data_IF_505021532803
#
_entry.id   IF_505021532803
#
_cell.length_a   1.000
_cell.length_b   1.000
_cell.length_c   1.000
_cell.angle_alpha   90.00
_cell.angle_beta   90.00
_cell.angle_gamma   90.00
#
_symmetry.space_group_name_H-M   'P 1'
#
loop_
_entity.id
_entity.type
_entity.pdbx_description
1 polymer ?
#
# COMPACT_ATOMS: atom_id res chain seq x y z
N UNK A 1 6.76 30.64 1.77
CA UNK A 1 6.04 29.00 2.18
C UNK A 1 6.43 28.15 1.11
N UNK A 2 6.88 27.09 1.02
CA UNK A 2 7.54 26.05 -0.24
C UNK A 2 6.21 25.53 -0.58
N UNK A 3 5.75 25.61 -1.78
CA UNK A 3 4.25 25.02 -2.22
C UNK A 3 4.54 23.21 -1.90
N UNK A 4 3.48 22.73 -1.72
CA UNK A 4 3.67 21.42 -1.53
C UNK A 4 3.12 20.55 -2.32
N UNK A 5 3.60 19.20 -2.61
CA UNK A 5 3.13 18.42 -3.96
C UNK A 5 2.81 17.15 -3.06
N UNK A 6 1.01 17.25 -3.52
CA UNK A 6 0.04 16.29 -2.52
C UNK A 6 -0.46 15.42 -3.45
N UNK A 7 -0.72 13.80 -3.14
CA UNK A 7 -1.47 13.45 -4.15
C UNK A 7 -2.91 12.61 -3.71
N UNK A 8 -3.64 13.10 -4.52
CA UNK A 8 -5.21 12.62 -4.20
C UNK A 8 -5.57 11.38 -4.14
N UNK A 9 -6.40 10.70 -3.37
CA UNK A 9 -7.24 9.79 -3.12
C UNK A 9 -8.80 9.67 -3.19
N UNK A 10 -9.47 10.51 -3.99
CA UNK A 10 -10.92 10.09 -4.39
C UNK A 10 -11.94 9.11 -4.73
N UNK A 11 -10.66 7.74 -4.20
CA UNK A 11 -11.77 6.98 -5.09
C UNK A 11 -12.29 6.07 -3.48
N UNK A 12 -12.94 5.15 -3.81
CA UNK A 12 -13.89 4.43 -2.58
C UNK A 12 -12.83 3.52 -1.67
N UNK A 13 -11.47 3.65 -2.57
CA UNK A 13 -10.13 3.07 -1.20
C UNK A 13 -10.39 3.85 -0.25
N UNK A 14 -10.09 5.57 -0.51
CA UNK A 14 -9.93 6.62 0.28
C UNK A 14 -11.25 6.52 1.66
N UNK A 15 -12.58 6.40 1.32
CA UNK A 15 -13.52 6.57 2.62
C UNK A 15 -14.06 5.44 2.87
N UNK A 16 -14.29 4.28 1.74
CA UNK A 16 -14.28 3.15 2.75
C UNK A 16 -13.56 2.01 3.20
N UNK A 17 -13.26 2.00 4.67
CA UNK A 17 -13.30 1.08 5.51
C UNK A 17 -13.91 -0.08 5.51
N UNK A 18 -14.87 -0.73 5.15
CA UNK A 18 -15.48 -2.06 5.19
C UNK A 18 -14.39 -3.10 4.37
N UNK A 19 -13.87 -2.65 3.61
CA UNK A 19 -12.92 -3.29 2.40
C UNK A 19 -12.09 -3.52 3.28
N UNK A 20 -10.97 -2.51 3.57
CA UNK A 20 -9.88 -2.23 4.41
C UNK A 20 -10.28 -3.28 5.92
N UNK A 21 -11.19 -3.66 6.38
CA UNK A 21 -11.39 -4.46 7.03
C UNK A 21 -11.21 -6.32 6.44
N UNK A 22 -12.28 -6.12 5.39
CA UNK A 22 -12.42 -7.39 4.57
C UNK A 22 -10.52 -8.19 3.81
N UNK A 23 -9.96 -7.07 4.07
CA UNK A 23 -8.13 -7.43 3.55
C UNK A 23 -7.86 -8.12 4.64
N UNK A 24 -8.25 -7.16 5.86
CA UNK A 24 -7.48 -7.77 7.45
C UNK A 24 -7.73 -8.52 8.02
N UNK A 25 -8.41 -9.16 7.44
CA UNK A 25 -9.50 -10.48 7.59
C UNK A 25 -8.59 -11.51 6.92
N UNK A 26 -8.58 -11.00 5.69
CA UNK A 26 -8.40 -12.06 4.18
C UNK A 26 -7.17 -12.64 4.44
N UNK A 27 -6.04 -11.07 4.57
CA UNK A 27 -4.91 -11.08 5.67
C UNK A 27 -4.20 -12.76 6.83
N UNK A 28 -5.28 -12.13 7.57
CA UNK A 28 -4.93 -13.09 8.59
C UNK A 28 -5.20 -14.97 8.07
N UNK A 29 -6.65 -14.81 7.31
CA UNK A 29 -6.62 -16.23 6.81
C UNK A 29 -5.39 -17.04 6.06
N UNK A 30 -5.05 -16.23 5.33
CA UNK A 30 -3.60 -16.95 4.56
C UNK A 30 -2.40 -16.94 5.28
N UNK A 31 -2.07 -16.13 6.63
CA UNK A 31 -1.59 -16.43 7.86
C UNK A 31 -1.51 -17.40 8.27
N UNK A 32 -2.96 -17.48 9.08
CA UNK A 32 -3.67 -18.97 9.80
C UNK A 32 -3.28 -20.71 8.57
N UNK A 33 -3.63 -19.75 7.16
CA UNK A 33 -3.52 -21.01 6.54
C UNK A 33 -1.86 -21.66 6.14
N UNK A 34 -1.07 -20.35 6.02
CA UNK A 34 0.27 -20.77 5.69
C UNK A 34 1.09 -21.47 6.85
N UNK A 35 0.64 -21.14 8.05
CA UNK A 35 1.09 -21.92 9.61
C UNK A 35 0.28 -22.98 9.77
N UNK A 36 -0.72 -23.39 9.17
CA UNK A 36 -1.44 -24.67 9.29
C UNK A 36 -0.53 -25.80 8.56
N UNK A 37 -0.64 -24.97 7.39
CA UNK A 37 -0.15 -26.04 5.92
C UNK A 37 1.66 -26.12 6.27
N UNK A 38 2.14 -25.07 6.60
CA UNK A 38 3.91 -25.11 6.55
C UNK A 38 4.56 -24.71 7.59
N UNK A 39 3.58 -24.82 8.57
CA UNK A 39 4.65 -24.53 10.10
C UNK A 39 5.33 -23.35 10.22
N UNK A 40 4.97 -22.79 9.34
CA UNK A 40 5.98 -21.22 9.32
C UNK A 40 5.24 -19.91 10.27
N UNK A 41 5.98 -18.82 10.64
CA UNK A 41 5.05 -17.95 10.73
C UNK A 41 5.11 -16.49 10.56
N UNK A 42 6.26 -16.94 9.21
CA UNK A 42 6.57 -15.50 8.23
C UNK A 42 5.92 -14.52 7.74
N UNK A 43 4.59 -14.92 7.49
CA UNK A 43 3.37 -14.27 6.99
C UNK A 43 3.08 -13.26 8.29
N UNK A 44 2.79 -13.63 9.71
CA UNK A 44 2.28 -13.56 10.82
C UNK A 44 3.49 -12.36 11.00
N UNK A 45 4.93 -12.21 11.08
CA UNK A 45 6.20 -11.56 11.31
C UNK A 45 5.81 -10.41 10.12
N UNK A 46 5.72 -10.29 9.23
CA UNK A 46 5.55 -9.58 7.96
C UNK A 46 4.22 -8.80 8.74
N UNK A 47 3.06 -9.33 8.94
CA UNK A 47 1.58 -8.43 9.57
C UNK A 47 1.89 -7.85 10.92
N UNK A 48 2.71 -8.46 11.40
CA UNK A 48 3.00 -7.70 12.52
C UNK A 48 4.13 -6.12 12.93
N UNK A 49 5.07 -6.31 11.65
CA UNK A 49 6.28 -5.40 11.99
C UNK A 49 5.66 -4.41 10.67
N UNK A 50 4.77 -4.92 10.10
CA UNK A 50 4.29 -4.07 8.91
C UNK A 50 3.17 -3.16 9.32
N UNK A 51 2.33 -3.73 10.35
CA UNK A 51 1.42 -3.04 10.89
C UNK A 51 2.01 -1.95 11.90
N UNK A 52 2.85 -2.46 12.78
CA UNK A 52 3.77 -1.18 13.59
C UNK A 52 4.36 -0.27 12.76
N UNK A 53 4.97 -0.53 11.81
CA UNK A 53 5.39 0.25 11.04
C UNK A 53 5.08 1.41 10.30
N UNK A 54 3.83 1.15 9.25
CA UNK A 54 2.85 1.51 9.04
C UNK A 54 2.09 2.45 9.52
N UNK A 55 1.54 1.85 10.65
CA UNK A 55 0.87 2.94 11.72
C UNK A 55 1.36 3.28 12.21
N UNK A 56 2.90 3.35 12.52
CA UNK A 56 4.06 4.90 12.77
C UNK A 56 4.15 5.75 12.14
N UNK A 57 4.07 5.58 10.63
CA UNK A 57 4.34 6.43 9.46
C UNK A 57 2.60 6.86 9.29
N UNK A 58 1.90 6.55 9.87
CA UNK A 58 0.27 6.77 9.46
C UNK A 58 -0.10 7.87 10.33
N UNK A 59 0.73 7.59 11.90
CA UNK A 59 0.35 8.51 13.25
C UNK A 59 1.10 9.81 13.29
N UNK A 60 2.38 9.57 12.32
CA UNK A 60 3.13 10.37 12.39
C UNK A 60 2.67 11.67 11.30
N UNK A 61 2.07 11.08 9.91
CA UNK A 61 1.18 12.16 8.87
C UNK A 61 0.51 12.71 9.26
N UNK A 62 -0.52 11.89 9.59
CA UNK A 62 -1.83 12.55 10.75
C UNK A 62 -1.27 13.44 11.56
N UNK A 63 -0.55 13.02 12.54
CA UNK A 63 -0.34 14.48 14.08
C UNK A 63 0.71 15.63 13.21
N UNK A 64 1.24 15.65 12.11
CA UNK A 64 2.06 16.67 11.35
C UNK A 64 1.31 17.51 10.39
N UNK A 65 -0.16 16.96 10.44
CA UNK A 65 -0.71 17.86 9.03
C UNK A 65 -0.94 17.13 7.57
N UNK A 66 0.22 16.17 7.50
CA UNK A 66 0.71 15.77 6.24
C UNK A 66 -0.44 15.11 5.89
N UNK A 67 -1.33 14.38 6.49
CA UNK A 67 -2.15 13.96 6.20
C UNK A 67 -3.84 14.76 5.84
N UNK A 68 -4.87 14.76 5.66
CA UNK A 68 -6.36 14.93 5.67
C UNK A 68 -7.19 13.89 4.96
N UNK A 69 -7.88 13.36 5.96
CA UNK A 69 -8.70 12.45 5.58
C UNK A 69 -10.62 12.71 6.14
N UNK A 70 -11.38 13.17 5.60
CA UNK A 70 -12.42 13.54 5.85
C UNK A 70 -13.48 12.68 6.06
N UNK A 71 -14.50 11.70 5.32
CA UNK A 71 -14.59 10.80 5.66
C UNK A 71 -14.20 9.29 5.73
N UNK A 72 -14.55 8.48 6.74
CA UNK A 72 -14.29 7.25 6.82
C UNK A 72 -15.60 6.27 7.06
N UNK A 73 -16.34 5.63 6.44
CA UNK A 73 -17.33 4.54 6.49
C UNK A 73 -16.98 3.15 6.59
N UNK A 74 -17.46 2.71 7.62
CA UNK A 74 -17.40 1.60 8.34
C UNK A 74 -18.70 0.35 8.69
N UNK A 75 -19.24 -0.06 7.52
CA UNK A 75 -20.16 -0.70 7.30
C UNK A 75 -21.69 0.70 7.19
N UNK A 76 -21.33 1.53 6.50
CA UNK A 76 -22.16 2.84 6.37
C UNK A 76 -22.41 3.58 7.79
N UNK A 77 -21.89 3.15 8.58
CA UNK A 77 -20.99 4.23 9.96
C UNK A 77 -19.92 5.02 9.75
N UNK A 78 -20.27 6.07 10.12
CA UNK A 78 -19.03 7.10 9.86
C UNK A 78 -18.33 7.42 12.01
N UNK A 79 -17.10 6.70 10.99
CA UNK A 79 -16.24 6.90 12.44
C UNK A 79 -14.57 7.26 11.96
N UNK A 80 -14.88 8.87 11.70
CA UNK A 80 -14.20 9.65 11.32
C UNK A 80 -14.06 10.30 12.71
N UNK A 81 -14.89 10.00 13.86
CA UNK A 81 -13.80 10.77 15.01
C UNK A 81 -13.67 9.64 16.11
N UNK A 82 -13.10 8.83 15.39
CA UNK A 82 -12.46 7.85 16.31
C UNK A 82 -11.00 7.47 15.40
N UNK A 83 -10.21 8.15 15.75
CA UNK A 83 -8.89 7.90 15.27
C UNK A 83 -8.46 6.58 15.64
N UNK A 84 -8.60 6.38 17.04
CA UNK A 84 -7.77 4.64 17.19
C UNK A 84 -8.51 3.84 16.63
N UNK A 85 -9.55 3.48 15.97
CA UNK A 85 -10.14 2.62 15.22
C UNK A 85 -9.67 2.95 13.55
N UNK A 86 -9.83 3.74 13.04
CA UNK A 86 -9.61 4.16 11.35
C UNK A 86 -7.90 4.19 11.06
N UNK A 87 -7.12 4.66 12.28
CA UNK A 87 -5.68 5.07 11.97
C UNK A 87 -5.11 3.49 11.45
N UNK A 88 -5.57 2.63 12.41
CA UNK A 88 -4.62 1.20 12.63
C UNK A 88 -5.23 0.33 11.54
N UNK A 89 -6.87 0.62 10.75
CA UNK A 89 -7.61 -0.17 9.63
C UNK A 89 -7.03 0.37 8.34
N UNK A 90 -6.28 1.79 8.33
CA UNK A 90 -5.99 2.55 7.11
C UNK A 90 -4.49 1.51 7.15
N UNK A 91 -3.96 1.71 8.14
CA UNK A 91 -2.42 1.07 8.18
C UNK A 91 -2.18 -0.58 7.84
N UNK A 92 -3.32 -1.05 8.59
CA UNK A 92 -3.03 -2.68 8.27
C UNK A 92 -3.92 -2.55 6.74
N UNK A 93 -4.83 -2.45 6.45
CA UNK A 93 -5.83 -3.32 5.27
C UNK A 93 -5.33 -2.46 4.16
N UNK A 94 -4.72 -1.52 4.16
CA UNK A 94 -4.29 -0.66 2.78
C UNK A 94 -2.75 -1.44 2.40
N UNK A 95 -1.74 -1.02 3.01
CA UNK A 95 -0.52 -1.18 2.61
C UNK A 95 0.51 -2.83 3.30
N UNK A 96 -0.43 -2.67 4.66
CA UNK A 96 0.36 -4.09 5.13
C UNK A 96 0.16 -5.42 4.65
N UNK A 97 -1.70 -5.94 4.09
CA UNK A 97 -2.28 -6.46 4.17
C UNK A 97 -1.75 -7.02 2.68
N UNK A 98 -1.75 -5.83 1.80
CA UNK A 98 -1.10 -6.40 0.58
C UNK A 98 0.65 -6.35 0.43
N UNK A 99 1.00 -6.24 1.31
CA UNK A 99 2.65 -6.91 1.32
C UNK A 99 2.87 -8.19 1.54
N UNK A 100 1.73 -8.73 2.93
CA UNK A 100 1.13 -10.42 3.36
C UNK A 100 0.93 -11.00 2.09
N UNK A 101 -0.18 -10.48 1.39
CA UNK A 101 -0.30 -10.88 0.01
C UNK A 101 0.35 -10.84 -1.53
N UNK A 102 1.08 -10.21 -1.40
CA UNK A 102 2.23 -10.05 -2.42
C UNK A 102 3.44 -11.32 -1.96
N UNK A 103 3.99 -11.51 -0.75
CA UNK A 103 4.77 -12.43 -0.36
C UNK A 103 3.96 -13.90 -0.49
N UNK A 104 3.16 -13.85 -0.36
CA UNK A 104 2.02 -15.35 -0.28
C UNK A 104 2.26 -15.65 -2.15
N UNK A 105 2.10 -15.01 -2.92
CA UNK A 105 2.49 -15.14 -4.15
C UNK A 105 3.61 -15.20 -4.43
N UNK A 106 4.71 -14.60 -3.75
CA UNK A 106 5.92 -14.81 -4.44
C UNK A 106 6.21 -15.81 -4.02
N UNK A 107 5.90 -16.66 -2.58
CA UNK A 107 6.51 -17.62 -2.30
C UNK A 107 6.21 -18.60 -3.15
N UNK A 108 4.92 -18.67 -3.92
CA UNK A 108 4.37 -19.43 -4.51
C UNK A 108 4.84 -19.92 -6.67
N UNK A 109 5.10 -18.46 -6.31
CA UNK A 109 5.68 -18.38 -7.85
C UNK A 109 6.66 -18.39 -8.33
N UNK A 110 7.65 -18.17 -6.97
CA UNK A 110 8.83 -18.72 -6.67
C UNK A 110 9.47 -20.22 -7.34
N UNK A 111 8.66 -20.96 -6.99
CA UNK A 111 8.57 -22.13 -6.89
C UNK A 111 8.04 -23.21 -8.44
N UNK A 112 8.90 -23.14 -9.05
CA UNK A 112 9.02 -23.41 -10.96
C UNK A 112 7.95 -24.25 -10.58
N UNK A 113 7.50 -25.87 -10.15
CA UNK A 113 6.30 -26.50 -10.03
C UNK A 113 5.18 -25.76 -10.00
N UNK A 114 4.51 -25.11 -8.75
CA UNK A 114 3.28 -24.17 -9.22
C UNK A 114 3.31 -22.71 -9.61
N UNK A 115 4.68 -22.66 -9.96
CA UNK A 115 4.41 -21.10 -10.98
C UNK A 115 3.15 -20.79 -11.98
N UNK A 116 3.42 -21.55 -12.82
CA UNK A 116 2.00 -21.17 -13.91
C UNK A 116 0.79 -21.16 -13.62
N UNK A 117 0.31 -22.53 -12.41
CA UNK A 117 -1.03 -22.33 -11.78
C UNK A 117 -1.45 -21.11 -10.87
N UNK A 118 -0.23 -20.47 -9.97
CA UNK A 118 -0.19 -18.93 -9.04
C UNK A 118 -0.20 -17.90 -9.83
N UNK A 119 0.68 -18.27 -11.07
CA UNK A 119 0.54 -16.54 -12.07
C UNK A 119 -0.62 -16.56 -12.50
N UNK A 120 -1.46 -17.58 -12.86
CA UNK A 120 -3.14 -17.62 -13.32
C UNK A 120 -3.44 -17.04 -12.03
N UNK A 121 -3.77 -17.81 -11.38
CA UNK A 121 -4.53 -17.27 -9.97
C UNK A 121 -4.22 -15.67 -9.67
N UNK A 122 -3.39 -15.35 -9.57
CA UNK A 122 -2.45 -14.26 -9.09
C UNK A 122 -3.24 -13.05 -10.32
N UNK A 123 -2.94 -13.40 -11.43
CA UNK A 123 -3.98 -12.24 -12.19
C UNK A 123 -5.24 -12.08 -12.57
N UNK A 124 -5.80 -13.52 -12.34
CA UNK A 124 -7.19 -13.91 -12.37
C UNK A 124 -7.77 -12.78 -10.59
N UNK A 125 -6.93 -12.42 -9.69
CA UNK A 125 -7.47 -11.75 -8.51
C UNK A 125 -6.78 -10.45 -8.85
N UNK A 126 -5.85 -10.25 -9.59
CA UNK A 126 -5.39 -8.92 -9.75
C UNK A 126 -6.59 -8.32 -10.52
N UNK A 127 -7.10 -9.40 -11.82
CA UNK A 127 -8.12 -8.92 -12.59
C UNK A 127 -9.75 -8.50 -11.50
N UNK A 128 -9.59 -9.42 -10.95
CA UNK A 128 -11.27 -8.72 -10.15
C UNK A 128 -11.33 -7.81 -8.97
N UNK A 129 -10.05 -7.84 -8.19
CA UNK A 129 -9.81 -7.03 -7.36
C UNK A 129 -9.61 -5.24 -7.91
N UNK A 130 -8.81 -5.07 -9.17
CA UNK A 130 -8.09 -4.00 -9.21
C UNK A 130 -8.92 -3.50 -11.17
N UNK A 131 -9.55 -4.41 -11.86
CA UNK A 131 -9.96 -4.31 -13.26
C UNK A 131 -11.66 -4.16 -13.36
N UNK A 132 -12.06 -5.14 -12.74
CA UNK A 132 -13.37 -5.71 -12.86
C UNK A 132 -14.53 -4.72 -11.91
N UNK A 133 -14.04 -3.90 -11.14
CA UNK A 133 -14.56 -2.92 -10.13
C UNK A 133 -15.26 -1.80 -10.99
N UNK A 134 -13.36 -1.16 -11.71
CA UNK A 134 -13.85 0.17 -12.41
C UNK A 134 -14.54 0.15 -13.89
N UNK A 135 -14.59 -1.34 -14.33
CA UNK A 135 -15.21 -1.33 -15.79
C UNK A 135 -16.54 -1.93 -15.51
N UNK A 136 -16.93 -2.49 -14.21
CA UNK A 136 -18.18 -2.49 -13.97
C UNK A 136 -19.04 -0.55 -13.36
N UNK A 137 -18.08 0.28 -12.49
CA UNK A 137 -18.41 1.05 -12.43
C UNK A 137 -18.38 1.88 -13.73
N UNK A 138 -17.60 2.04 -14.73
CA UNK A 138 -17.54 2.28 -15.97
C UNK A 138 -18.96 2.32 -16.51
N UNK A 139 -19.14 1.01 -17.16
CA UNK A 139 -20.04 0.28 -17.73
C UNK A 139 -21.45 0.45 -17.16
N UNK A 140 -21.87 1.13 -15.67
CA UNK A 140 -22.94 1.65 -15.37
C UNK A 140 -23.02 3.28 -15.76
N UNK A 141 -21.82 3.82 -16.10
CA UNK A 141 -21.67 5.13 -16.18
C UNK A 141 -21.96 6.11 -14.98
N UNK A 142 -21.04 5.57 -14.08
CA UNK A 142 -20.88 6.50 -13.02
C UNK A 142 -19.96 7.04 -13.35
N UNK A 143 -20.39 8.44 -13.27
CA UNK A 143 -19.37 9.50 -13.37
C UNK A 143 -19.36 9.25 -11.90
N UNK A 144 -18.16 9.17 -11.30
CA UNK A 144 -17.56 9.60 -9.71
C UNK A 144 -17.61 10.73 -9.42
N UNK A 145 -18.80 11.51 -8.89
CA UNK A 145 -18.20 12.82 -8.30
C UNK A 145 -17.16 13.28 -8.48
N UNK A 146 -17.04 13.95 -9.40
CA UNK A 146 -15.98 14.69 -9.60
C UNK A 146 -15.88 15.97 -9.31
N UNK A 147 -15.04 15.41 -7.48
CA UNK A 147 -14.44 16.28 -7.09
C UNK A 147 -13.25 17.16 -7.91
N UNK A 148 -13.37 18.30 -7.75
CA UNK A 148 -12.79 19.45 -8.44
C UNK A 148 -11.05 19.62 -7.77
N UNK A 149 -10.36 19.98 -8.98
CA UNK A 149 -9.20 20.30 -8.16
C UNK A 149 -9.02 21.35 -6.83
N UNK A 150 -8.80 21.24 -5.86
CA UNK A 150 -8.80 21.78 -5.28
C UNK A 150 -10.09 22.51 -3.52
N UNK A 151 -11.39 20.99 -4.53
CA UNK A 151 -12.22 21.22 -3.49
C UNK A 151 -11.96 21.07 -2.15
N UNK A 152 -12.50 21.59 -1.32
CA UNK A 152 -12.44 20.68 0.45
C UNK A 152 -12.86 19.47 0.61
N UNK A 153 -13.61 19.14 -0.21
CA UNK A 153 -14.34 17.53 -0.64
C UNK A 153 -14.11 16.45 -0.70
N UNK A 154 -12.28 16.67 -1.21
CA UNK A 154 -11.93 15.28 -1.19
C UNK A 154 -11.38 14.52 0.01
N UNK A 155 -11.36 13.86 -0.31
CA UNK A 155 -11.75 12.04 0.79
C UNK A 155 -10.36 12.32 1.22
N UNK A 156 -9.61 12.07 0.54
CA UNK A 156 -7.47 12.10 1.26
C UNK A 156 -6.60 12.96 0.59
N UNK A 157 -6.53 14.01 1.25
CA UNK A 157 -5.06 14.82 0.64
C UNK A 157 -3.58 14.23 1.63
N UNK A 158 -2.52 13.71 0.83
CA UNK A 158 -1.47 13.70 1.16
C UNK A 158 -0.42 14.17 1.01
N UNK A 159 0.37 15.15 1.58
CA UNK A 159 1.79 15.78 1.49
C UNK A 159 3.16 14.94 1.03
N UNK A 160 3.50 14.90 -0.27
CA UNK A 160 4.20 13.42 -0.68
C UNK A 160 5.77 14.02 -0.66
N UNK A 161 5.95 15.34 -0.50
CA UNK A 161 7.47 15.38 0.30
C UNK A 161 7.26 16.71 1.55
N UNK A 162 6.39 15.94 2.55
CA UNK A 162 6.67 15.97 3.97
C UNK A 162 8.57 15.53 4.35
N UNK A 163 8.94 16.32 4.93
CA UNK A 163 10.17 16.29 5.43
C UNK A 163 10.81 14.66 6.66
N UNK A 164 9.31 15.05 7.21
CA UNK A 164 9.41 14.05 8.54
C UNK A 164 8.96 12.62 7.86
N UNK A 165 8.21 12.39 6.84
CA UNK A 165 7.92 11.26 5.56
C UNK A 165 8.92 10.85 5.36
N UNK A 166 9.63 11.62 4.40
CA UNK A 166 10.46 11.51 3.62
C UNK A 166 12.12 10.83 4.23
N UNK A 167 12.29 11.66 5.63
CA UNK A 167 13.43 11.28 6.54
C UNK A 167 12.78 9.76 6.91
N UNK A 168 11.63 9.11 7.19
CA UNK A 168 11.25 8.20 8.11
C UNK A 168 10.91 7.17 6.46
N UNK A 169 10.88 7.35 5.67
CA UNK A 169 11.08 6.46 4.31
C UNK A 169 12.33 6.30 3.94
N UNK A 170 13.18 7.31 3.84
CA UNK A 170 14.73 6.89 3.23
C UNK A 170 15.38 5.73 4.31
N UNK A 171 15.30 6.04 5.93
CA UNK A 171 15.80 5.43 6.90
C UNK A 171 15.28 4.01 6.22
N UNK A 172 13.82 3.80 6.11
CA UNK A 172 13.10 2.31 6.24
C UNK A 172 13.81 1.54 4.92
N UNK A 173 13.93 2.27 4.02
CA UNK A 173 14.57 1.75 2.20
C UNK A 173 15.83 1.73 2.85
N UNK A 174 17.26 2.34 3.25
CA UNK A 174 18.43 2.11 3.48
C UNK A 174 18.67 0.65 4.80
N UNK A 175 17.22 0.83 5.49
CA UNK A 175 17.06 -1.19 6.22
C UNK A 175 16.98 -2.08 5.34
N UNK A 176 16.04 -2.02 4.09
CA UNK A 176 15.41 -2.46 3.21
C UNK A 176 16.57 -3.06 1.94
N UNK A 177 17.95 -2.13 2.37
CA UNK A 177 18.62 -1.95 1.12
C UNK A 177 19.94 -2.83 2.15
N UNK A 178 20.19 -2.87 3.02
CA UNK A 178 21.28 -3.26 3.97
C UNK A 178 20.86 -4.87 3.92
N UNK A 179 19.27 -4.82 4.19
CA UNK A 179 18.89 -6.61 4.07
C UNK A 179 19.14 -6.95 2.97
N UNK A 180 18.54 -6.60 2.01
CA UNK A 180 19.47 -6.85 0.28
C UNK A 180 20.59 -7.33 -0.01
N UNK A 181 21.52 -6.83 0.96
CA UNK A 181 22.70 -7.01 0.65
C UNK A 181 23.64 -7.65 1.45
N UNK A 182 23.04 -7.83 3.04
CA UNK A 182 23.64 -8.84 3.75
C UNK A 182 23.03 -10.39 3.58
N UNK A 183 21.61 -10.27 3.32
CA UNK A 183 21.17 -11.34 3.43
C UNK A 183 21.92 -12.52 2.24
N UNK A 184 21.20 -14.23 2.17
CA UNK A 184 21.61 -15.04 1.47
C UNK A 184 20.75 -14.80 0.25
N UNK A 185 21.66 -15.62 -0.99
CA UNK A 185 20.73 -15.54 -2.20
C UNK A 185 19.34 -15.89 -2.30
N UNK A 186 18.70 -16.64 -1.49
CA UNK A 186 17.11 -17.37 -2.01
C UNK A 186 16.60 -15.96 -0.87
N UNK A 187 16.68 -15.31 -0.02
CA UNK A 187 16.67 -14.62 0.96
C UNK A 187 16.01 -13.00 0.32
N UNK A 188 16.90 -12.81 -0.65
CA UNK A 188 17.16 -11.75 -1.70
C UNK A 188 16.04 -12.06 -2.58
N UNK A 189 16.35 -13.64 -3.39
CA UNK A 189 15.45 -13.46 -4.28
C UNK A 189 13.79 -13.21 -3.95
N UNK A 190 13.43 -13.78 -2.66
CA UNK A 190 12.17 -14.05 -2.15
C UNK A 190 11.76 -12.34 -1.90
N UNK A 191 12.37 -11.46 -1.66
CA UNK A 191 12.36 -9.94 -1.04
C UNK A 191 11.73 -9.26 -2.66
N UNK A 192 12.93 -9.89 -3.80
CA UNK A 192 13.18 -8.94 -5.22
C UNK A 192 11.28 -9.90 -6.06
N UNK A 193 11.13 -10.72 -5.68
CA UNK A 193 9.63 -11.23 -5.98
C UNK A 193 8.57 -11.08 -5.52
N UNK A 194 8.73 -10.66 -4.11
CA UNK A 194 7.50 -9.44 -3.26
C UNK A 194 7.26 -8.08 -3.69
N UNK A 195 8.59 -7.38 -3.99
CA UNK A 195 8.77 -6.32 -4.71
C UNK A 195 7.87 -6.20 -6.11
N UNK A 196 8.28 -6.98 -7.05
CA UNK A 196 7.67 -7.32 -8.35
C UNK A 196 6.21 -7.44 -8.51
N UNK A 197 5.90 -8.47 -7.47
CA UNK A 197 4.63 -8.83 -7.20
C UNK A 197 3.84 -7.31 -6.46
N UNK A 198 3.78 -6.76 -5.34
CA UNK A 198 3.73 -5.59 -5.02
C UNK A 198 3.82 -4.24 -6.51
N UNK A 199 4.30 -4.26 -6.86
CA UNK A 199 4.51 -3.13 -8.34
C UNK A 199 3.47 -3.26 -8.79
N UNK A 200 3.52 -4.37 -9.35
CA UNK A 200 2.17 -4.90 -10.35
C UNK A 200 0.78 -4.39 -9.73
N UNK A 201 0.59 -4.63 -8.59
CA UNK A 201 -0.55 -4.29 -7.67
C UNK A 201 -0.83 -2.89 -7.89
N UNK A 202 0.11 -2.56 -7.31
CA UNK A 202 0.35 -0.81 -7.41
C UNK A 202 -0.11 -0.31 -8.20
N UNK A 203 0.60 -1.08 -9.25
CA UNK A 203 0.47 -0.20 -11.12
C UNK A 203 -0.80 -0.46 -11.07
N UNK A 204 -1.65 -1.45 -11.41
CA UNK A 204 -3.03 -1.67 -11.96
C UNK A 204 -3.63 -0.99 -11.40
N UNK A 205 -3.46 -1.31 -9.94
CA UNK A 205 -4.43 0.36 -8.92
C UNK A 205 -4.23 1.68 -9.37
N UNK A 206 -3.30 1.91 -9.59
CA UNK A 206 -3.30 3.61 -9.42
C UNK A 206 -3.52 3.79 -10.96
N UNK A 207 -3.63 3.12 -12.19
CA UNK A 207 -4.00 3.27 -13.18
C UNK A 207 -5.42 3.18 -13.10
N UNK A 208 -6.14 2.09 -12.54
CA UNK A 208 -7.27 2.16 -12.68
C UNK A 208 -7.94 3.87 -11.77
N UNK A 209 -7.57 4.25 -10.75
CA UNK A 209 -7.76 5.25 -9.81
C UNK A 209 -7.69 6.41 -10.73
N UNK A 210 -6.19 6.26 -11.86
CA UNK A 210 -5.86 7.54 -12.16
C UNK A 210 -6.75 8.03 -13.47
N UNK A 211 -7.48 6.57 -14.09
CA UNK A 211 -8.35 6.72 -15.87
C UNK A 211 -9.42 6.68 -15.11
N UNK A 212 -9.98 6.51 -13.93
CA UNK A 212 -11.18 7.06 -13.00
C UNK A 212 -11.39 8.62 -12.85
N UNK A 213 -10.23 8.99 -12.67
CA UNK A 213 -10.44 10.53 -11.91
C UNK A 213 -10.42 10.69 -10.91
N UNK A 214 -10.07 9.46 -10.19
CA UNK A 214 -10.24 9.65 -8.42
C UNK A 214 -8.45 9.56 -8.03
N UNK A 215 -7.53 9.63 -8.50
CA UNK A 215 -6.60 9.82 -8.50
C UNK A 215 -5.30 11.19 -9.42
N UNK A 216 -4.79 11.77 -9.01
CA UNK A 216 -3.96 12.81 -9.38
C UNK A 216 -3.18 13.62 -8.51
N UNK A 217 -2.29 14.70 -9.11
CA UNK A 217 -1.63 15.11 -8.22
C UNK A 217 -1.67 16.50 -8.02
N UNK A 218 -1.70 17.97 -6.65
CA UNK A 218 -1.64 19.11 -6.69
C UNK A 218 -0.83 19.52 -6.22
N UNK A 219 -0.52 20.60 -6.58
CA UNK A 219 0.73 21.49 -6.24
C UNK A 219 -0.12 22.78 -5.29
N UNK A 220 0.45 23.18 -4.83
CA UNK A 220 0.01 24.73 -4.05
C UNK A 220 0.76 24.81 -2.27
N UNK A 221 0.35 25.64 -1.60
CA UNK A 221 0.49 25.88 0.04
C UNK A 221 -0.62 24.97 0.38
N UNK A 222 -0.16 24.04 1.43
CA UNK A 222 -0.93 23.45 2.41
C UNK A 222 -2.59 23.74 2.57
N UNK A 223 -2.81 25.44 2.69
CA UNK A 223 -4.33 25.75 2.72
C UNK A 223 -4.57 26.31 2.15
N UNK A 224 -3.96 25.92 0.38
CA UNK A 224 -4.90 26.79 -0.83
C UNK A 224 -4.50 27.69 -1.16
N UNK A 225 -4.63 28.19 -2.31
CA UNK A 225 -5.51 27.40 -3.22
C UNK A 225 -4.63 26.53 -4.13
N UNK A 226 -4.75 25.37 -4.54
CA UNK A 226 -4.27 24.18 -4.77
C UNK A 226 -4.76 24.23 -6.47
N UNK A 227 -3.44 23.89 -7.53
CA UNK A 227 -3.36 23.56 -8.82
C UNK A 227 -3.59 22.43 -9.15
N UNK A 228 -3.74 21.79 -10.31
CA UNK A 228 -3.15 20.57 -11.53
C UNK A 228 -1.83 20.44 -11.42
N UNK A 229 -0.99 19.23 -11.10
CA UNK A 229 0.84 19.49 -11.01
C UNK A 229 0.71 19.03 -12.83
N UNK A 230 1.57 20.16 -12.93
CA UNK A 230 2.15 19.80 -14.69
C UNK A 230 2.49 18.04 -14.98
N UNK A 231 2.37 17.64 -16.21
CA UNK A 231 2.29 16.09 -16.59
C UNK A 231 3.35 15.54 -16.05
N UNK A 232 4.75 16.24 -16.32
CA UNK A 232 6.04 15.85 -16.06
C UNK A 232 6.37 15.27 -14.65
N UNK A 233 6.02 16.35 -13.79
CA UNK A 233 5.80 16.18 -12.67
C UNK A 233 4.58 15.13 -11.60
N UNK A 234 3.37 14.99 -12.15
CA UNK A 234 2.22 14.49 -11.62
C UNK A 234 3.02 12.76 -11.87
N UNK A 235 3.85 12.31 -13.19
CA UNK A 235 4.31 11.41 -13.64
C UNK A 235 5.10 11.23 -12.91
N UNK A 236 6.15 11.93 -12.73
CA UNK A 236 7.45 11.32 -11.54
C UNK A 236 7.01 11.43 -10.05
N UNK A 237 5.62 12.24 -9.30
CA UNK A 237 5.31 11.78 -8.52
C UNK A 237 4.23 10.58 -8.03
N UNK A 238 3.81 10.04 -9.33
CA UNK A 238 3.58 8.31 -9.80
C UNK A 238 4.74 7.46 -9.12
N UNK A 239 5.24 7.62 -10.35
CA UNK A 239 6.54 6.83 -10.26
C UNK A 239 7.01 6.86 -8.42
N UNK A 240 7.29 7.81 -8.08
CA UNK A 240 7.69 8.23 -6.90
C UNK A 240 7.22 7.36 -5.56
N UNK A 241 5.61 7.46 -5.59
CA UNK A 241 4.68 6.92 -4.67
C UNK A 241 4.90 4.92 -4.92
N UNK A 242 4.93 4.27 -6.19
CA UNK A 242 4.43 3.21 -6.81
C UNK A 242 5.83 2.60 -6.61
N UNK A 243 6.81 3.00 -6.80
CA UNK A 243 8.28 2.35 -6.78
C UNK A 243 8.48 2.38 -5.36
N UNK A 244 8.81 3.68 -4.85
CA UNK A 244 9.78 3.85 -3.20
C UNK A 244 8.63 3.82 -2.43
N UNK A 245 7.57 4.23 -2.06
CA UNK A 245 6.85 4.24 -1.45
C UNK A 245 5.55 2.77 -0.95
N UNK A 246 6.00 2.48 -2.00
CA UNK A 246 4.70 0.82 -2.26
C UNK A 246 5.67 -0.14 -2.27
N UNK A 247 6.62 -0.13 -3.46
CA UNK A 247 7.49 -1.43 -3.89
C UNK A 247 8.62 -1.33 -2.12
N UNK A 248 9.40 -0.66 -2.41
CA UNK A 248 10.91 -0.63 -1.80
C UNK A 248 10.52 -0.56 -0.16
N UNK A 249 9.48 0.27 -0.01
CA UNK A 249 9.11 0.48 1.56
C UNK A 249 8.92 -0.93 1.86
N UNK A 250 7.70 -1.42 1.51
CA UNK A 250 7.17 -2.95 2.10
C UNK A 250 8.43 -3.79 2.10
N UNK A 251 9.64 -4.02 1.81
CA UNK A 251 10.62 -4.58 1.39
C UNK A 251 10.93 -4.56 2.82
N UNK A 252 10.93 -3.80 4.12
CA UNK A 252 11.16 -3.42 5.27
C UNK A 252 10.36 -4.37 6.02
N UNK A 253 8.73 -4.56 5.95
CA UNK A 253 8.22 -5.69 6.54
C UNK A 253 8.60 -6.79 6.90
N UNK A 254 9.19 -7.10 5.50
CA UNK A 254 10.15 -8.48 5.48
C UNK A 254 11.58 -8.86 6.17
N UNK A 255 12.23 -7.32 5.82
CA UNK A 255 13.74 -7.26 6.46
C UNK A 255 14.04 -7.32 7.68
N UNK A 256 12.96 -6.12 8.60
CA UNK A 256 12.90 -6.57 9.98
C UNK A 256 12.64 -7.82 10.60
N UNK A 257 11.88 -9.25 10.65
CA UNK A 257 11.46 -10.23 10.65
C UNK A 257 12.88 -10.60 10.54
N UNK A 258 13.53 -10.62 9.37
CA UNK A 258 14.68 -11.42 9.21
C UNK A 258 16.64 -11.02 9.95
N UNK A 259 16.39 -9.69 10.11
CA UNK A 259 17.33 -9.16 10.88
C UNK A 259 17.46 -9.67 12.52
N UNK A 260 15.89 -9.51 12.72
CA UNK A 260 15.91 -10.27 14.32
C UNK A 260 15.96 -11.65 14.80
N UNK A 261 16.26 -12.39 13.30
CA UNK A 261 15.93 -13.50 13.48
C UNK A 261 14.53 -14.75 13.73
N UNK A 262 13.72 -13.80 13.34
CA UNK A 262 12.56 -14.40 13.34
C UNK A 262 12.04 -15.29 12.47
N UNK A 263 12.39 -15.15 11.11
CA UNK A 263 12.27 -15.87 10.13
C UNK A 263 13.89 -16.72 9.84
N UNK A 264 13.55 -17.62 9.99
CA UNK A 264 14.84 -18.67 9.80
C UNK A 264 15.44 -18.63 7.96
N UNK A 265 16.54 -18.02 8.33
CA UNK A 265 17.14 -18.43 6.63
C UNK A 265 17.65 -19.96 6.46
N UNK A 266 17.40 -20.07 5.12
CA UNK A 266 17.79 -21.49 4.76
C UNK A 266 19.02 -22.34 4.74
N UNK A 267 20.16 -21.09 5.48
CA UNK A 267 21.03 -21.55 5.95
C UNK A 267 21.26 -21.96 6.88
N UNK A 268 20.38 -21.82 7.71
CA UNK A 268 20.46 -22.43 9.59
C UNK A 268 19.85 -23.76 9.45
N UNK A 269 19.69 -24.47 8.76
CA UNK A 269 19.40 -26.23 8.87
C UNK A 269 21.12 -27.10 8.45
#
# INVERSE_FOLDING_TARGET
MTDGIFIIRGGFFGWEFTIKLLYVILGLILCIYDWKKNKRKDYFWVLLFGTFLYLGSEIMLFSFGGRVMQEQLLFGMDISSIPGLWIPLLAVGDVVVLAVIALFFADRIRVSETRKKWGIVFIVWVFFRDVLPYLILFGLGDNFDTVSVGDPLIYSRRNMIEIGTLIALSTMIAIGIIWLVKTDKKSRKRGLYMIGIMLILMIVWSLGEWFSGQRWIEIGPEEGPWTLAPPLLGFMMFLYDIIIEMGLFTVCFLAFPYLLKLIKSDNQD
#
